data_IF_938014806255
#
_entry.id   IF_938014806255
#
_cell.length_a   1.000
_cell.length_b   1.000
_cell.length_c   1.000
_cell.angle_alpha   90.00
_cell.angle_beta   90.00
_cell.angle_gamma   90.00
#
_symmetry.space_group_name_H-M   'P 1'
#
loop_
_entity.id
_entity.type
_entity.pdbx_description
1 polymer ?
#
# COMPACT_ATOMS: atom_id res chain seq x y z
N UNK A 1 -20.77 -41.92 -34.93
CA UNK A 1 -20.33 -40.74 -33.33
C UNK A 1 -19.71 -40.87 -32.99
N UNK A 2 -18.88 -38.99 -33.18
CA UNK A 2 -17.61 -39.59 -32.68
C UNK A 2 -18.13 -37.10 -32.46
N UNK A 3 -18.71 -36.53 -33.22
CA UNK A 3 -18.41 -35.34 -33.14
C UNK A 3 -19.34 -34.73 -31.94
N UNK A 4 -20.44 -35.44 -31.48
CA UNK A 4 -21.11 -34.79 -30.20
C UNK A 4 -20.71 -35.06 -29.00
N UNK A 5 -19.21 -36.19 -28.82
CA UNK A 5 -18.29 -35.80 -27.61
C UNK A 5 -17.24 -35.05 -27.28
N UNK A 6 -17.16 -34.17 -28.62
CA UNK A 6 -16.26 -33.05 -28.34
C UNK A 6 -16.79 -31.74 -27.50
N UNK A 7 -17.85 -31.55 -27.81
CA UNK A 7 -19.06 -30.47 -28.11
C UNK A 7 -18.96 -30.64 -26.18
N UNK A 8 -19.02 -31.79 -25.63
CA UNK A 8 -19.90 -31.91 -23.99
C UNK A 8 -18.15 -31.39 -23.35
N UNK A 9 -17.13 -32.25 -24.17
CA UNK A 9 -15.46 -31.60 -23.29
C UNK A 9 -15.44 -30.23 -23.18
N UNK A 10 -15.92 -29.32 -24.43
CA UNK A 10 -15.39 -27.82 -24.41
C UNK A 10 -16.03 -27.07 -23.54
N UNK A 11 -17.21 -27.39 -23.23
CA UNK A 11 -18.68 -26.80 -22.76
C UNK A 11 -18.72 -27.38 -20.77
N UNK A 12 -18.15 -28.36 -20.67
CA UNK A 12 -17.69 -28.55 -19.23
C UNK A 12 -16.51 -28.01 -18.56
N UNK A 13 -15.26 -27.47 -19.45
CA UNK A 13 -13.88 -26.74 -18.78
C UNK A 13 -14.14 -25.39 -18.95
N UNK A 14 -15.54 -24.76 -19.45
CA UNK A 14 -15.85 -23.24 -19.73
C UNK A 14 -16.52 -22.96 -18.07
N UNK A 15 -17.01 -23.90 -17.58
CA UNK A 15 -18.18 -23.63 -16.62
C UNK A 15 -16.88 -23.59 -15.52
N UNK A 16 -15.70 -24.42 -14.91
CA UNK A 16 -14.93 -24.24 -14.41
C UNK A 16 -14.03 -23.21 -14.05
N UNK A 17 -14.18 -22.09 -14.76
CA UNK A 17 -13.34 -20.59 -14.79
C UNK A 17 -14.39 -19.49 -13.82
N UNK A 18 -15.63 -20.06 -13.97
CA UNK A 18 -16.32 -19.12 -12.51
C UNK A 18 -15.79 -18.74 -11.86
N UNK A 19 -15.52 -19.61 -11.06
CA UNK A 19 -15.01 -19.86 -9.63
C UNK A 19 -13.99 -19.09 -9.05
N UNK A 20 -12.96 -19.19 -10.08
CA UNK A 20 -11.72 -19.12 -10.17
C UNK A 20 -11.37 -17.61 -9.82
N UNK A 21 -12.03 -16.74 -10.70
CA UNK A 21 -11.83 -15.41 -10.22
C UNK A 21 -12.86 -14.48 -9.29
N UNK A 22 -12.65 -15.46 -8.23
CA UNK A 22 -13.62 -14.92 -7.05
C UNK A 22 -11.51 -14.41 -5.88
N UNK A 23 -11.57 -13.13 -5.81
CA UNK A 23 -10.60 -12.51 -5.12
C UNK A 23 -10.46 -13.73 -3.53
N UNK A 24 -9.30 -14.34 -2.66
CA UNK A 24 -9.99 -15.32 -1.33
C UNK A 24 -10.06 -14.09 -0.17
N UNK A 25 -10.29 -13.17 -0.69
CA UNK A 25 -10.38 -11.89 0.69
C UNK A 25 -10.81 -11.00 -0.01
N UNK A 26 -12.04 -10.25 0.94
CA UNK A 26 -12.34 -8.36 0.92
C UNK A 26 -11.18 -7.90 0.91
N UNK A 27 -10.93 -6.56 0.18
CA UNK A 27 -10.21 -5.71 -0.18
C UNK A 27 -10.84 -4.48 1.50
N UNK A 28 -9.80 -4.31 2.16
CA UNK A 28 -9.64 -3.36 3.46
C UNK A 28 -11.01 -1.95 3.00
N UNK A 29 -10.53 -1.90 1.87
CA UNK A 29 -11.88 -0.56 1.79
C UNK A 29 -13.59 -1.12 1.09
N UNK A 30 -13.48 -2.08 0.84
CA UNK A 30 -14.45 -3.13 0.50
C UNK A 30 -15.94 -2.11 1.29
N UNK A 31 -15.95 -2.38 2.51
CA UNK A 31 -16.69 -1.64 3.80
C UNK A 31 -17.45 -0.26 3.12
N UNK A 32 -16.64 0.75 3.16
CA UNK A 32 -16.31 2.00 2.17
C UNK A 32 -16.88 1.94 1.11
N UNK A 33 -16.21 1.56 -0.09
CA UNK A 33 -16.67 1.24 -1.20
C UNK A 33 -17.76 0.89 -1.67
N UNK A 34 -18.54 -0.71 -1.02
CA UNK A 34 -19.89 -0.98 -0.81
C UNK A 34 -20.99 0.76 -0.30
N UNK A 35 -20.83 1.30 0.61
CA UNK A 35 -21.34 2.35 0.63
C UNK A 35 -21.03 3.27 -0.12
N UNK A 36 -20.35 3.49 -1.04
CA UNK A 36 -19.92 4.71 -1.95
C UNK A 36 -21.06 4.10 -3.60
N UNK A 37 -21.72 2.58 -3.34
CA UNK A 37 -21.92 1.85 -4.25
C UNK A 37 -21.05 1.08 -5.59
N UNK A 38 -19.65 0.59 -5.09
CA UNK A 38 -18.53 -0.08 -5.65
C UNK A 38 -19.62 -1.27 -6.48
N UNK A 39 -20.61 -2.25 -5.51
CA UNK A 39 -21.14 -3.05 -5.89
C UNK A 39 -22.49 -2.80 -6.63
N UNK A 40 -22.78 -2.11 -7.31
CA UNK A 40 -24.15 -1.65 -7.39
C UNK A 40 -23.65 -0.90 -8.71
N UNK A 41 -22.66 -0.20 -8.78
CA UNK A 41 -22.02 0.46 -10.11
C UNK A 41 -21.82 0.10 -11.33
N UNK A 42 -22.67 -0.06 -12.41
CA UNK A 42 -22.02 -0.55 -13.59
C UNK A 42 -20.05 -0.08 -14.02
N UNK A 43 -20.30 1.12 -14.01
CA UNK A 43 -18.60 1.88 -14.15
C UNK A 43 -17.34 0.40 -13.71
N UNK A 44 -17.72 -0.23 -12.70
CA UNK A 44 -17.30 -1.11 -12.53
C UNK A 44 -17.45 -2.98 -12.60
N UNK A 45 -16.24 -3.41 -13.79
CA UNK A 45 -16.98 -4.49 -14.26
C UNK A 45 -16.82 -5.32 -12.98
N UNK A 46 -17.42 -7.00 -13.37
CA UNK A 46 -17.71 -7.83 -12.71
C UNK A 46 -16.51 -8.38 -12.34
N UNK A 47 -15.31 -8.72 -12.96
CA UNK A 47 -14.31 -9.19 -12.21
C UNK A 47 -13.18 -8.16 -11.33
N UNK A 48 -13.56 -7.07 -11.55
CA UNK A 48 -13.48 -6.34 -10.34
C UNK A 48 -13.70 -6.28 -8.96
N UNK A 49 -15.33 -6.09 -9.25
CA UNK A 49 -16.22 -6.65 -8.20
C UNK A 49 -15.37 -8.43 -7.39
N UNK A 50 -15.71 -9.38 -8.08
CA UNK A 50 -14.85 -10.47 -7.64
C UNK A 50 -13.86 -10.45 -7.19
N UNK A 51 -12.59 -9.10 -7.93
CA UNK A 51 -11.32 -9.62 -7.68
C UNK A 51 -11.48 -8.65 -5.78
N UNK A 52 -11.90 -7.69 -5.98
CA UNK A 52 -11.70 -6.33 -4.94
C UNK A 52 -12.86 -6.76 -4.01
N UNK A 53 -14.19 -6.95 -4.17
CA UNK A 53 -14.94 -7.25 -3.43
C UNK A 53 -15.70 -8.42 -2.67
N UNK A 54 -15.01 -9.64 -2.93
CA UNK A 54 -16.07 -11.04 -3.36
C UNK A 54 -16.80 -11.25 -2.85
N UNK A 55 -16.72 -10.85 -0.99
CA UNK A 55 -17.54 -11.72 -0.13
C UNK A 55 -18.52 -10.35 0.48
N UNK A 56 -17.42 -8.99 -0.12
CA UNK A 56 -18.39 -7.29 0.63
C UNK A 56 -19.75 -7.46 -0.92
N UNK A 57 -19.56 -7.85 -1.70
CA UNK A 57 -20.62 -7.31 -2.63
C UNK A 57 -21.57 -8.86 -3.54
N UNK A 58 -23.16 -8.33 -2.70
CA UNK A 58 -23.67 -9.28 -2.88
C UNK A 58 -23.46 -10.38 -3.93
N UNK A 59 -23.90 -11.57 -3.96
CA UNK A 59 -24.81 -12.81 -5.00
C UNK A 59 -23.38 -12.59 -6.35
N UNK A 60 -21.98 -11.63 -5.96
CA UNK A 60 -20.89 -11.84 -6.75
C UNK A 60 -20.09 -13.20 -7.10
N UNK A 61 -19.81 -13.78 -5.12
CA UNK A 61 -19.01 -14.92 -5.74
C UNK A 61 -19.77 -15.87 -4.20
N UNK A 62 -20.71 -16.56 -4.79
CA UNK A 62 -21.69 -18.01 -4.19
C UNK A 62 -20.45 -18.46 -2.76
N UNK A 63 -20.94 -17.84 -1.70
CA UNK A 63 -20.69 -17.81 -0.66
C UNK A 63 -21.40 -19.08 0.27
N UNK A 64 -21.15 -20.99 0.55
CA UNK A 64 -21.49 -21.21 1.41
C UNK A 64 -20.96 -20.84 2.93
N UNK A 65 -21.98 -21.16 3.65
CA UNK A 65 -21.79 -20.50 5.29
C UNK A 65 -20.70 -21.77 5.82
N UNK A 66 -19.62 -21.78 6.60
CA UNK A 66 -19.59 -22.10 8.01
C UNK A 66 -17.70 -22.67 8.10
N UNK A 67 -17.00 -22.53 6.75
CA UNK A 67 -15.91 -23.18 6.57
C UNK A 67 -15.17 -21.91 7.23
N UNK A 68 -14.54 -21.73 8.65
CA UNK A 68 -13.73 -20.78 9.05
C UNK A 68 -12.29 -20.45 7.67
N UNK A 69 -12.00 -18.97 7.85
CA UNK A 69 -11.13 -18.65 6.64
C UNK A 69 -10.02 -19.75 6.61
N UNK A 70 -9.67 -19.94 6.05
CA UNK A 70 -8.46 -21.42 5.32
C UNK A 70 -7.14 -20.65 6.00
N UNK A 71 -6.83 -21.49 6.91
CA UNK A 71 -5.46 -21.30 8.06
C UNK A 71 -4.59 -20.17 6.80
N UNK A 72 -4.39 -19.21 7.24
CA UNK A 72 -3.77 -17.87 6.20
C UNK A 72 -2.35 -19.02 6.02
N UNK A 73 -2.65 -19.07 4.58
CA UNK A 73 -1.52 -19.35 4.23
C UNK A 73 -0.32 -18.81 4.04
N UNK A 74 0.71 -19.16 4.95
CA UNK A 74 1.73 -17.78 4.82
C UNK A 74 2.26 -17.69 3.29
N UNK A 75 2.31 -18.49 2.43
CA UNK A 75 2.66 -18.96 1.25
C UNK A 75 1.93 -17.20 -0.01
N UNK A 76 2.70 -16.34 0.49
CA UNK A 76 2.12 -14.58 -0.24
C UNK A 76 1.77 -15.85 -2.04
N UNK A 77 0.66 -15.20 -2.72
CA UNK A 77 0.36 -15.43 -3.85
C UNK A 77 1.80 -15.00 -4.83
N UNK A 78 2.08 -15.72 -5.88
CA UNK A 78 3.28 -15.79 -6.43
C UNK A 78 3.36 -14.55 -7.65
N UNK A 79 1.91 -14.52 -7.91
CA UNK A 79 1.50 -13.00 -9.01
C UNK A 79 1.07 -12.08 -8.16
N UNK A 80 1.45 -10.78 -8.18
CA UNK A 80 0.92 -9.58 -7.28
C UNK A 80 -0.13 -9.17 -8.21
N UNK A 81 -0.83 -8.15 -7.47
CA UNK A 81 -2.56 -7.78 -8.48
C UNK A 81 -1.83 -6.47 -9.43
N UNK A 82 -2.36 -6.79 -10.41
CA UNK A 82 -1.78 -5.99 -11.70
C UNK A 82 -1.88 -4.51 -11.67
N UNK A 83 -2.90 -4.15 -10.14
CA UNK A 83 -3.18 -2.70 -10.12
C UNK A 83 -1.89 -2.04 -9.08
N UNK A 84 -1.15 -3.08 -8.43
CA UNK A 84 -0.04 -2.44 -7.28
C UNK A 84 0.66 -1.27 -7.86
N UNK A 85 1.35 -1.31 -8.93
CA UNK A 85 1.98 -0.33 -9.51
C UNK A 85 1.15 1.14 -9.41
N UNK A 86 -0.47 0.86 -9.91
CA UNK A 86 -0.90 2.18 -9.70
C UNK A 86 -1.48 2.42 -8.54
N UNK A 87 -1.75 1.44 -8.02
CA UNK A 87 -2.21 2.02 -6.18
C UNK A 87 -1.12 2.38 -5.47
N UNK A 88 -0.18 2.15 -5.48
CA UNK A 88 1.28 2.35 -4.94
C UNK A 88 1.39 4.06 -5.11
N UNK A 89 1.23 4.45 -7.05
CA UNK A 89 1.93 5.57 -6.74
C UNK A 89 0.56 6.54 -6.92
N UNK A 90 -0.56 6.30 -6.56
CA UNK A 90 -1.12 7.22 -6.40
C UNK A 90 -1.14 7.99 -4.77
N UNK A 91 -0.78 9.27 -5.12
CA UNK A 91 -0.44 10.30 -3.94
C UNK A 91 -1.39 10.55 -2.55
N UNK A 92 -2.55 10.18 -3.16
CA UNK A 92 -4.01 9.95 -2.16
C UNK A 92 -4.51 9.15 -1.62
N UNK A 93 -3.52 7.78 -1.78
CA UNK A 93 -4.12 6.39 -0.97
C UNK A 93 -3.32 5.75 -1.85
N UNK A 94 -1.70 6.12 -1.45
CA UNK A 94 -0.45 4.75 -1.57
C UNK A 94 -0.60 3.39 -1.02
N UNK A 95 -0.63 2.78 -1.50
CA UNK A 95 -1.51 1.17 -0.58
C UNK A 95 -0.18 0.74 0.21
N UNK A 96 1.01 0.52 -0.03
CA UNK A 96 2.53 -0.08 0.49
C UNK A 96 2.39 1.32 1.29
N UNK A 97 1.85 2.51 1.55
CA UNK A 97 2.97 3.54 2.46
C UNK A 97 1.47 3.69 3.73
N UNK A 98 -0.02 3.03 3.04
CA UNK A 98 -0.77 3.64 3.83
C UNK A 98 -1.08 2.68 5.01
N UNK A 99 -1.19 3.46 6.80
CA UNK A 99 -1.57 3.07 7.34
C UNK A 99 -2.52 2.43 7.81
N UNK A 100 -3.57 2.46 7.06
CA UNK A 100 -4.88 1.94 7.09
C UNK A 100 -4.79 0.28 6.82
N UNK A 101 -3.31 -0.17 6.13
CA UNK A 101 -3.30 -1.49 4.94
C UNK A 101 -2.04 -2.17 6.14
N UNK A 102 -2.72 -3.63 6.08
CA UNK A 102 -1.80 -4.18 7.14
C UNK A 102 -0.86 -4.48 6.72
N UNK A 103 0.40 -4.78 7.23
CA UNK A 103 1.33 -6.47 6.62
C UNK A 103 0.85 -6.83 5.86
N UNK A 104 -0.10 -7.99 6.19
CA UNK A 104 -0.54 -9.16 5.42
C UNK A 104 -1.42 -8.74 4.39
N UNK A 105 -2.41 -7.57 4.57
CA UNK A 105 -2.98 -7.10 3.10
C UNK A 105 -1.52 -6.84 2.04
N UNK A 106 -1.21 -6.34 2.58
CA UNK A 106 0.62 -5.91 1.56
C UNK A 106 1.09 -7.09 0.91
N UNK A 107 1.55 -8.05 1.68
CA UNK A 107 1.56 -9.40 1.84
C UNK A 107 0.53 -10.29 0.56
N UNK A 108 -0.33 -10.03 0.67
CA UNK A 108 -1.47 -10.93 -0.14
C UNK A 108 -1.54 -10.10 -1.96
N UNK A 109 -1.50 -8.70 -1.50
CA UNK A 109 -2.29 -7.95 -3.08
C UNK A 109 -0.91 -7.89 -3.39
N UNK A 110 -0.04 -7.19 -3.14
CA UNK A 110 1.68 -6.20 -3.45
C UNK A 110 2.83 -6.50 -2.76
N UNK A 111 2.98 -7.93 -2.73
CA UNK A 111 4.30 -8.32 -2.12
C UNK A 111 5.22 -7.81 -2.70
N UNK A 112 5.87 -7.44 -4.08
CA UNK A 112 6.63 -7.38 -4.24
C UNK A 112 7.00 -5.95 -4.70
N UNK A 113 5.73 -5.09 -5.09
CA UNK A 113 5.37 -3.50 -4.96
C UNK A 113 5.67 -3.08 -3.92
N UNK A 114 5.36 -3.49 -2.51
CA UNK A 114 5.30 -3.66 -1.88
C UNK A 114 6.66 -3.99 -0.23
N UNK A 115 7.61 -4.84 -0.83
CA UNK A 115 9.02 -5.13 -0.44
C UNK A 115 9.46 -4.70 0.91
N UNK A 116 9.78 -3.81 0.80
CA UNK A 116 10.03 -2.26 1.60
C UNK A 116 8.85 -2.32 2.78
N UNK A 117 7.91 -1.80 2.61
CA UNK A 117 6.73 -1.95 3.94
C UNK A 117 6.37 -3.26 4.39
N UNK A 118 6.99 -4.19 3.72
CA UNK A 118 6.24 -5.38 4.53
C UNK A 118 7.63 -5.76 5.05
N UNK A 119 8.88 -5.73 5.17
CA UNK A 119 9.84 -5.57 5.56
C UNK A 119 11.33 -4.55 5.48
N UNK A 120 10.99 -3.54 6.34
CA UNK A 120 11.66 -2.51 6.32
C UNK A 120 13.41 -2.59 6.33
N UNK A 121 14.16 -2.19 4.98
CA UNK A 121 15.83 -2.35 5.61
C UNK A 121 16.17 -1.50 5.95
N UNK A 122 15.70 0.07 6.55
CA UNK A 122 15.88 0.96 6.78
C UNK A 122 15.27 1.72 8.15
N UNK A 123 16.05 2.18 8.91
CA UNK A 123 15.49 3.07 10.31
C UNK A 123 14.49 3.99 9.79
N UNK A 124 14.60 4.91 8.92
CA UNK A 124 13.42 5.82 8.13
C UNK A 124 13.61 6.01 6.84
N UNK A 125 11.91 6.47 6.64
CA UNK A 125 11.71 6.56 5.00
C UNK A 125 10.99 7.62 4.77
N UNK A 126 11.19 8.48 3.56
CA UNK A 126 9.95 9.53 3.69
C UNK A 126 9.32 9.35 1.98
N UNK A 127 7.86 9.41 1.97
CA UNK A 127 7.47 9.16 0.59
C UNK A 127 6.65 10.56 0.27
N UNK A 128 7.09 11.36 -0.80
CA UNK A 128 6.68 12.19 -1.19
C UNK A 128 5.72 12.48 -2.66
N UNK A 129 4.61 13.57 -2.87
CA UNK A 129 4.60 13.35 -4.36
C UNK A 129 5.38 14.36 -4.94
N UNK A 130 6.01 14.11 -5.89
CA UNK A 130 7.22 14.72 -7.52
C UNK A 130 5.78 14.80 -8.57
N UNK A 131 5.64 15.92 -9.22
CA UNK A 131 4.52 16.07 -10.68
C UNK A 131 2.95 15.17 -10.49
N UNK A 132 2.81 15.00 -8.86
CA UNK A 132 1.72 13.87 -9.00
C UNK A 132 1.85 12.13 -8.95
N UNK A 133 3.35 11.89 -8.64
CA UNK A 133 3.41 10.66 -8.49
C UNK A 133 4.24 10.59 -7.24
N UNK A 134 3.71 9.22 -6.59
CA UNK A 134 4.21 8.90 -5.49
C UNK A 134 5.62 8.65 -5.13
N UNK A 135 6.65 9.31 -4.76
CA UNK A 135 7.92 8.71 -4.81
C UNK A 135 8.78 8.39 -3.59
N UNK A 136 9.22 7.28 -3.16
CA UNK A 136 10.64 7.27 -1.92
C UNK A 136 11.50 7.94 -2.26
N UNK A 137 11.97 8.79 -1.19
CA UNK A 137 12.95 10.00 -0.79
C UNK A 137 14.07 9.01 -0.39
N UNK A 138 15.17 9.06 -1.01
CA UNK A 138 16.46 8.42 -0.46
C UNK A 138 16.09 7.86 1.11
N UNK A 139 16.05 6.48 1.42
CA UNK A 139 16.03 5.89 2.73
C UNK A 139 17.48 6.41 3.29
N UNK A 140 16.79 6.77 4.70
CA UNK A 140 17.64 6.97 5.87
C UNK A 140 18.14 5.60 7.15
N UNK A 141 19.28 5.42 6.96
CA UNK A 141 19.79 4.30 7.91
C UNK A 141 20.58 5.23 8.82
N UNK A 142 20.92 5.01 10.34
CA UNK A 142 20.98 5.71 11.43
C UNK A 142 22.26 6.39 10.69
N UNK A 143 21.77 7.81 10.90
CA UNK A 143 23.03 8.70 10.64
C UNK A 143 24.16 8.56 11.70
N UNK A 144 24.81 8.60 11.59
CA UNK A 144 26.44 8.75 12.47
C UNK A 144 26.31 9.87 13.17
N UNK A 145 25.96 10.91 13.26
CA UNK A 145 24.98 12.45 13.54
C UNK A 145 24.17 12.61 13.27
N UNK A 146 23.08 12.52 14.41
CA UNK A 146 22.19 13.06 14.97
C UNK A 146 21.76 14.57 14.63
N UNK A 147 21.45 15.22 13.48
CA UNK A 147 21.71 15.92 13.51
C UNK A 147 21.83 16.82 11.61
N UNK A 148 22.19 15.74 11.01
CA UNK A 148 22.66 16.13 9.15
C UNK A 148 20.84 15.98 8.63
N UNK A 149 20.32 16.89 9.02
CA UNK A 149 19.11 16.64 7.76
C UNK A 149 19.04 16.56 5.80
N UNK A 150 18.57 15.30 6.16
CA UNK A 150 18.12 15.24 4.47
C UNK A 150 17.10 15.89 3.81
N UNK A 151 17.59 16.56 2.68
CA UNK A 151 16.72 17.11 2.07
C UNK A 151 15.44 16.16 0.89
N UNK A 152 14.25 16.67 0.68
CA UNK A 152 13.20 16.14 -0.40
C UNK A 152 13.88 16.69 -1.68
N UNK A 153 15.55 16.39 -2.18
CA UNK A 153 16.04 16.99 -3.12
C UNK A 153 15.77 16.17 -4.44
N UNK A 154 14.91 16.18 -5.43
CA UNK A 154 14.98 16.20 -6.83
C UNK A 154 15.15 17.09 -7.53
N UNK A 155 15.18 17.95 -7.99
CA UNK A 155 14.81 19.79 -8.13
C UNK A 155 13.33 19.65 -8.31
N UNK A 156 12.32 19.17 -8.20
CA UNK A 156 11.10 19.23 -8.49
C UNK A 156 10.35 19.71 -7.03
N UNK A 157 9.03 20.43 -6.99
CA UNK A 157 8.36 20.42 -5.94
C UNK A 157 7.79 19.27 -5.69
N UNK A 158 8.31 19.00 -4.20
CA UNK A 158 7.97 17.71 -3.74
C UNK A 158 6.95 18.05 -2.74
N UNK A 159 5.59 17.22 -2.46
CA UNK A 159 4.86 17.28 -1.47
C UNK A 159 5.04 16.14 -0.06
N UNK A 160 5.97 16.17 0.86
CA UNK A 160 5.77 14.59 1.52
C UNK A 160 4.45 14.35 2.14
N UNK A 161 4.47 13.17 2.44
CA UNK A 161 2.66 12.31 2.21
C UNK A 161 3.04 11.12 3.52
N UNK A 162 3.96 10.69 3.50
CA UNK A 162 4.20 9.86 4.48
C UNK A 162 5.16 9.57 4.77
N UNK A 163 5.46 8.95 6.00
CA UNK A 163 6.84 8.70 6.48
C UNK A 163 6.75 7.35 7.39
N UNK A 164 7.66 6.56 7.33
CA UNK A 164 8.40 5.16 8.05
C UNK A 164 9.22 5.83 8.86
N UNK A 165 8.92 5.51 10.30
CA UNK A 165 10.16 5.49 11.67
C UNK A 165 10.08 4.01 12.05
N UNK A 166 11.46 3.35 12.05
CA UNK A 166 11.50 1.46 13.01
C UNK A 166 11.35 2.15 13.77
N UNK A 167 10.98 0.82 14.89
CA UNK A 167 11.15 0.68 16.29
C UNK A 167 12.40 1.41 16.95
N UNK A 168 11.69 2.42 17.93
CA UNK A 168 12.77 3.66 18.62
C UNK A 168 13.64 4.63 17.41
N UNK A 169 13.36 4.64 16.36
CA UNK A 169 13.20 5.42 15.35
C UNK A 169 12.26 6.82 15.61
N UNK A 170 12.77 8.39 15.23
CA UNK A 170 11.51 9.30 15.33
C UNK A 170 12.34 9.85 14.06
N UNK A 171 10.82 10.32 13.34
CA UNK A 171 11.28 11.08 12.22
C UNK A 171 10.83 12.79 12.34
N UNK A 172 11.85 13.59 12.61
CA UNK A 172 11.70 14.89 12.74
C UNK A 172 11.59 15.56 11.41
N UNK A 173 11.03 16.21 10.74
CA UNK A 173 10.66 17.49 9.80
C UNK A 173 10.62 18.70 9.57
N UNK A 174 11.08 19.48 8.84
CA UNK A 174 11.45 20.97 9.17
C UNK A 174 11.68 21.73 7.99
N UNK A 175 11.06 22.72 7.91
CA UNK A 175 10.90 23.68 6.85
C UNK A 175 12.59 24.29 6.67
N UNK A 176 12.07 24.84 5.34
CA UNK A 176 13.55 25.80 5.06
C UNK A 176 14.22 24.42 4.26
N UNK A 177 15.24 25.78 3.39
CA UNK A 177 16.10 24.91 2.30
C UNK A 177 16.63 24.08 3.01
N UNK A 178 17.31 22.78 2.15
CA UNK A 178 17.63 21.17 2.65
C UNK A 178 19.22 21.87 3.59
N UNK A 179 19.94 22.44 2.98
CA UNK A 179 21.16 22.92 2.81
C UNK A 179 21.47 23.61 3.96
N UNK A 180 20.32 24.62 4.73
CA UNK A 180 20.90 25.34 6.26
C UNK A 180 20.15 24.50 7.44
N UNK A 181 19.49 23.26 7.11
CA UNK A 181 18.92 22.54 8.29
C UNK A 181 20.24 22.13 9.54
N UNK A 182 20.19 22.96 10.73
CA UNK A 182 21.24 22.42 11.97
C UNK A 182 19.79 22.18 12.60
N UNK A 183 19.30 20.54 13.09
CA UNK A 183 18.50 20.71 14.33
C UNK A 183 19.09 21.12 15.57
N UNK A 184 18.03 21.76 16.37
CA UNK A 184 18.09 22.19 17.33
C UNK A 184 18.03 24.27 17.14
N UNK A 185 18.48 24.13 15.65
CA UNK A 185 17.94 25.51 15.82
C UNK A 185 17.10 25.96 14.19
N UNK A 186 16.98 25.01 13.15
CA UNK A 186 15.41 25.09 12.82
C UNK A 186 14.27 24.70 13.07
N UNK A 187 13.05 25.24 12.43
CA UNK A 187 11.46 25.52 12.47
C UNK A 187 11.31 23.79 12.24
N UNK A 188 11.24 22.90 13.39
CA UNK A 188 10.25 21.52 13.31
C UNK A 188 8.91 21.95 12.77
N UNK A 189 8.85 20.84 12.08
CA UNK A 189 7.33 21.46 10.89
C UNK A 189 6.30 20.35 11.23
N UNK A 190 7.37 18.89 12.11
CA UNK A 190 6.37 17.87 13.30
C UNK A 190 7.65 16.75 13.10
N UNK A 191 6.89 15.98 13.84
CA UNK A 191 7.88 14.95 14.76
C UNK A 191 6.95 13.46 14.59
N UNK A 192 7.23 12.22 14.54
CA UNK A 192 6.86 10.97 13.85
C UNK A 192 7.18 9.80 14.57
N UNK A 193 6.93 9.86 15.85
CA UNK A 193 7.53 8.42 16.59
C UNK A 193 7.35 7.34 15.98
N UNK A 194 8.69 6.26 15.77
CA UNK A 194 8.38 4.67 15.27
C UNK A 194 7.76 4.23 16.40
N UNK A 195 6.91 3.29 15.76
CA UNK A 195 6.15 2.21 16.05
C UNK A 195 6.66 0.94 15.54
N UNK A 196 6.43 -0.28 15.84
CA UNK A 196 6.70 -1.39 15.15
C UNK A 196 5.48 -1.65 14.18
N UNK A 197 5.67 -1.82 12.78
CA UNK A 197 4.71 -1.56 11.62
C UNK A 197 4.46 -0.22 11.27
N UNK A 198 4.83 1.49 11.62
CA UNK A 198 3.77 2.26 11.40
C UNK A 198 4.82 3.21 10.20
N UNK A 199 3.53 3.03 9.19
CA UNK A 199 4.12 4.40 8.53
C UNK A 199 2.87 5.30 9.02
N UNK A 200 3.07 6.02 8.79
CA UNK A 200 2.59 7.46 9.22
C UNK A 200 2.03 8.75 8.42
N UNK A 201 1.02 9.23 8.09
CA UNK A 201 0.83 10.31 7.17
C UNK A 201 1.10 11.65 7.83
N UNK A 202 1.92 12.63 6.97
CA UNK A 202 2.69 13.12 7.21
C UNK A 202 1.32 14.40 7.15
N UNK A 203 0.78 15.37 7.45
CA UNK A 203 0.22 16.38 8.19
C UNK A 203 0.56 17.77 7.50
N UNK A 204 2.20 17.73 7.94
CA UNK A 204 2.81 19.16 7.20
C UNK A 204 3.21 19.17 5.80
N UNK A 205 2.44 19.58 5.07
CA UNK A 205 2.73 19.47 3.47
C UNK A 205 4.05 20.49 3.34
N UNK A 206 4.72 21.56 3.98
CA UNK A 206 5.07 22.47 3.40
C UNK A 206 6.86 22.12 4.22
N UNK A 207 7.33 20.99 5.06
CA UNK A 207 8.18 20.72 5.15
C UNK A 207 8.86 20.12 3.64
N UNK A 208 10.72 20.33 3.88
CA UNK A 208 11.18 20.72 2.74
C UNK A 208 12.79 19.74 3.38
N UNK A 209 12.79 18.95 4.15
CA UNK A 209 13.63 18.37 4.43
C UNK A 209 13.56 17.33 6.06
N UNK A 210 14.15 16.20 6.75
CA UNK A 210 14.46 15.64 7.95
C UNK A 210 15.54 15.32 8.10
N UNK A 211 15.10 14.99 9.46
CA UNK A 211 16.09 13.63 10.51
C UNK A 211 15.64 12.96 10.26
N UNK A 212 16.25 11.46 10.93
CA UNK A 212 16.02 9.93 11.33
C UNK A 212 16.95 10.19 13.03
N UNK A 213 16.12 9.68 13.95
CA UNK A 213 17.25 9.60 15.00
C UNK A 213 16.49 8.68 15.52
N UNK A 214 17.35 7.31 16.14
CA UNK A 214 17.42 5.88 16.53
C UNK A 214 18.12 5.87 18.26
N UNK A 215 17.03 5.60 19.24
CA UNK A 215 17.77 5.27 20.92
C UNK A 215 17.35 4.17 21.27
#
# INVERSE_FOLDING_TARGET
MSSSLHLILITACVVMQTLAQCGRSDHPNCANWKNNGFCNNAGYTLAMKQQYCPFTCPGICGVPATTAPPPATTTAPVIENANCGKWNADPANAFCANPAITVQQKQIFCKKTCAFEIAPTSDCAIYASAAGVLIRVSTTNRTPFPGTAVGFSNGASVVPLYAYAGSRCTVTLFEGPPVDVIPGTSVTAGSLPGAAGNFQKITNPSATAYTCTCN
#
